data_IF_186581631571
#
_entry.id   IF_186581631571
#
_cell.length_a   1.000
_cell.length_b   1.000
_cell.length_c   1.000
_cell.angle_alpha   90.00
_cell.angle_beta   90.00
_cell.angle_gamma   90.00
#
_symmetry.space_group_name_H-M   'P 1'
#
loop_
_entity.id
_entity.type
_entity.pdbx_description
1 polymer ?
#
# COMPACT_ATOMS: atom_id res chain seq x y z
N UNK A 1 4.24 21.87 25.65
CA UNK A 1 3.56 21.12 24.10
C UNK A 1 2.37 21.47 24.18
N UNK A 2 1.77 22.68 23.04
CA UNK A 2 0.87 23.53 22.98
C UNK A 2 -0.66 23.11 23.03
N UNK A 3 -1.44 24.05 23.79
CA UNK A 3 -2.52 23.75 24.11
C UNK A 3 -3.81 23.47 22.89
N UNK A 4 -3.51 23.57 21.97
CA UNK A 4 -4.15 23.51 20.34
C UNK A 4 -4.87 22.32 20.52
N UNK A 5 -5.17 21.26 20.83
CA UNK A 5 -5.67 19.68 20.77
C UNK A 5 -6.14 19.38 22.25
N UNK A 6 -6.60 20.06 22.83
CA UNK A 6 -7.54 19.99 24.24
C UNK A 6 -9.12 20.12 23.78
N UNK A 7 -9.55 20.41 22.73
CA UNK A 7 -11.10 20.11 22.24
C UNK A 7 -11.79 18.65 21.91
N UNK A 8 -12.92 18.82 22.24
CA UNK A 8 -13.59 17.76 21.75
C UNK A 8 -14.12 17.41 20.20
N UNK A 9 -13.94 16.48 19.49
CA UNK A 9 -13.83 15.90 18.21
C UNK A 9 -15.43 14.77 18.12
N UNK A 10 -16.23 15.22 17.05
CA UNK A 10 -16.97 14.09 16.92
C UNK A 10 -17.03 13.57 15.17
N UNK A 11 -17.15 12.33 15.23
CA UNK A 11 -17.52 12.08 13.79
C UNK A 11 -18.11 10.33 13.61
N UNK A 12 -18.56 10.64 12.58
CA UNK A 12 -19.04 8.95 12.17
C UNK A 12 -18.10 8.08 11.74
N UNK A 13 -17.34 7.07 12.12
CA UNK A 13 -16.62 6.31 12.56
C UNK A 13 -16.86 4.52 11.43
N UNK A 14 -18.16 4.83 11.28
CA UNK A 14 -18.59 3.75 10.33
C UNK A 14 -18.78 4.50 8.78
N UNK A 15 -18.44 3.31 7.54
CA UNK A 15 -18.89 4.09 6.71
C UNK A 15 -20.40 4.66 6.26
N UNK A 16 -20.73 5.64 5.59
CA UNK A 16 -21.95 6.47 5.16
C UNK A 16 -22.92 5.64 4.41
N UNK A 17 -23.72 5.29 4.93
CA UNK A 17 -25.20 4.50 4.53
C UNK A 17 -26.16 4.09 5.01
N UNK A 18 -27.12 3.28 4.76
CA UNK A 18 -27.75 2.59 5.61
C UNK A 18 -27.33 1.29 6.23
N UNK A 19 -28.30 1.00 7.50
CA UNK A 19 -27.42 0.12 8.20
C UNK A 19 -27.51 -0.80 9.33
N UNK A 20 -27.87 -1.79 9.96
CA UNK A 20 -28.18 -1.84 11.09
C UNK A 20 -27.90 -0.94 12.23
N UNK A 21 -26.55 -0.27 12.30
CA UNK A 21 -25.90 0.07 13.51
C UNK A 21 -25.15 1.22 12.66
N UNK A 22 -24.94 2.60 13.07
CA UNK A 22 -23.81 3.40 13.18
C UNK A 22 -22.98 3.79 14.29
N UNK A 23 -21.53 3.88 13.66
CA UNK A 23 -21.12 3.98 15.06
C UNK A 23 -20.52 5.71 15.32
N UNK A 24 -20.28 6.63 15.96
CA UNK A 24 -20.12 8.21 16.03
C UNK A 24 -19.15 7.88 17.45
N UNK A 25 -17.90 7.84 17.21
CA UNK A 25 -17.12 8.28 17.90
C UNK A 25 -16.73 9.68 18.54
N UNK A 26 -16.47 9.89 19.66
CA UNK A 26 -16.12 11.53 20.67
C UNK A 26 -14.98 11.13 20.95
N UNK A 27 -14.36 11.80 21.37
CA UNK A 27 -13.16 12.05 21.97
C UNK A 27 -12.25 13.39 22.27
N UNK A 28 -11.87 13.28 23.07
CA UNK A 28 -11.05 14.97 23.68
C UNK A 28 -11.65 15.36 25.23
N UNK A 29 -10.84 16.24 25.74
CA UNK A 29 -11.05 16.40 27.02
C UNK A 29 -12.37 17.06 27.71
N UNK A 30 -13.52 16.10 28.76
CA UNK A 30 -14.85 16.58 28.82
C UNK A 30 -15.94 15.66 28.44
N UNK A 31 -15.53 14.58 27.11
CA UNK A 31 -16.33 14.00 26.51
C UNK A 31 -17.13 12.85 27.05
N UNK A 32 -16.54 12.08 28.58
CA UNK A 32 -17.07 11.21 29.19
C UNK A 32 -18.71 12.18 29.78
N UNK A 33 -18.39 13.53 30.45
CA UNK A 33 -18.89 14.48 31.20
C UNK A 33 -20.37 14.73 30.06
N UNK A 34 -20.19 15.11 28.99
CA UNK A 34 -20.87 15.44 27.64
C UNK A 34 -21.86 14.12 27.76
N UNK A 35 -21.07 12.91 27.45
CA UNK A 35 -22.05 11.99 27.45
C UNK A 35 -22.94 11.60 28.25
N UNK A 36 -22.48 11.53 29.84
CA UNK A 36 -23.32 11.53 30.89
C UNK A 36 -24.44 12.07 31.25
N UNK A 37 -23.96 13.43 30.22
CA UNK A 37 -25.60 14.60 30.48
C UNK A 37 -26.40 14.19 29.53
N UNK A 38 -25.96 13.40 28.63
CA UNK A 38 -27.19 13.09 27.31
C UNK A 38 -27.53 11.44 27.59
N UNK A 39 -27.06 10.93 28.77
CA UNK A 39 -27.29 9.83 28.77
C UNK A 39 -27.99 9.18 30.34
N UNK A 40 -29.23 9.52 30.54
CA UNK A 40 -29.93 9.95 31.94
C UNK A 40 -30.08 8.29 32.74
N UNK A 41 -30.24 7.56 31.75
CA UNK A 41 -30.03 6.22 32.65
C UNK A 41 -28.66 5.35 33.38
N UNK A 42 -27.52 6.10 33.01
CA UNK A 42 -26.52 5.99 34.10
C UNK A 42 -25.61 7.62 34.26
N UNK A 43 -25.06 7.66 35.31
CA UNK A 43 -23.78 8.23 35.21
C UNK A 43 -22.36 7.66 34.67
N UNK A 44 -21.82 8.17 33.54
CA UNK A 44 -21.01 7.21 32.91
C UNK A 44 -19.54 8.01 33.68
N UNK A 45 -19.76 8.87 34.01
CA UNK A 45 -18.09 9.82 35.13
C UNK A 45 -17.78 8.49 35.95
N UNK A 46 -19.05 8.02 36.89
CA UNK A 46 -18.58 6.91 37.57
C UNK A 46 -18.35 5.65 37.28
N UNK A 47 -18.36 5.00 35.53
CA UNK A 47 -18.37 3.67 35.19
C UNK A 47 -16.88 3.86 35.03
N UNK A 48 -16.41 2.12 34.95
CA UNK A 48 -15.29 1.73 34.83
C UNK A 48 -14.97 2.22 33.06
N UNK A 49 -13.58 2.45 32.73
CA UNK A 49 -13.25 2.18 31.44
C UNK A 49 -13.38 0.69 30.88
N UNK A 50 -13.64 0.81 29.75
CA UNK A 50 -13.73 -0.28 28.93
C UNK A 50 -14.83 -1.44 29.09
N UNK A 51 -16.00 -0.17 29.58
CA UNK A 51 -17.33 -1.29 29.82
C UNK A 51 -18.52 -0.53 28.79
N UNK A 52 -19.37 -1.33 29.03
CA UNK A 52 -20.51 -0.72 27.53
C UNK A 52 -21.75 -0.88 28.43
N UNK A 53 -22.54 0.35 27.86
CA UNK A 53 -23.88 0.71 28.47
C UNK A 53 -25.35 0.72 27.54
N UNK A 54 -26.35 0.20 27.75
CA UNK A 54 -27.80 0.70 26.79
C UNK A 54 -28.48 0.86 27.28
N UNK A 55 -29.17 2.35 26.27
CA UNK A 55 -29.83 3.30 27.44
C UNK A 55 -30.11 4.19 26.18
N UNK A 56 -31.62 5.27 26.56
CA UNK A 56 -31.69 6.11 25.55
C UNK A 56 -31.27 7.25 25.93
N UNK A 57 -30.78 7.84 24.36
CA UNK A 57 -29.82 9.01 24.76
C UNK A 57 -31.32 10.14 24.59
N UNK A 58 -30.89 11.22 25.06
CA UNK A 58 -31.87 12.29 25.11
C UNK A 58 -30.87 13.77 25.25
N UNK A 59 -31.89 14.81 24.42
CA UNK A 59 -31.47 15.83 24.71
C UNK A 59 -32.36 16.22 24.97
N UNK A 60 -32.76 17.09 26.86
CA UNK A 60 -33.49 17.83 27.57
C UNK A 60 -34.54 16.27 27.79
N UNK A 61 -35.79 16.96 26.97
CA UNK A 61 -36.89 15.94 27.06
C UNK A 61 -36.94 15.67 25.56
N UNK A 62 -36.17 15.57 24.71
CA UNK A 62 -36.46 15.10 23.28
C UNK A 62 -35.73 13.81 23.63
N UNK A 63 -36.25 12.51 23.01
CA UNK A 63 -35.68 11.31 22.68
C UNK A 63 -35.52 11.19 20.98
N UNK A 64 -33.67 10.63 21.58
CA UNK A 64 -32.92 10.63 20.25
C UNK A 64 -32.92 9.72 19.88
N UNK A 65 -32.73 8.39 20.48
CA UNK A 65 -32.53 6.88 20.01
C UNK A 65 -32.05 6.45 21.54
N UNK A 66 -32.62 4.49 21.21
CA UNK A 66 -31.68 3.63 22.40
C UNK A 66 -30.38 3.07 21.64
N UNK A 67 -29.38 3.95 22.29
CA UNK A 67 -28.13 3.48 21.73
C UNK A 67 -26.98 2.38 22.59
N UNK A 68 -25.58 2.37 22.45
CA UNK A 68 -25.40 1.42 23.35
C UNK A 68 -23.57 2.11 23.38
N UNK A 69 -23.05 2.83 24.28
CA UNK A 69 -22.26 3.82 24.79
C UNK A 69 -21.25 2.52 25.07
N UNK A 70 -20.10 2.54 24.55
CA UNK A 70 -18.67 2.28 24.90
C UNK A 70 -17.31 3.75 25.91
N UNK A 71 -17.28 3.30 26.87
CA UNK A 71 -16.16 3.81 27.37
C UNK A 71 -14.70 3.50 27.71
N UNK A 72 -14.22 4.47 27.27
CA UNK A 72 -12.87 4.22 27.27
C UNK A 72 -11.93 5.46 27.67
N UNK A 73 -11.42 5.25 28.83
CA UNK A 73 -10.66 6.15 29.62
C UNK A 73 -8.92 6.65 29.11
N UNK A 74 -8.81 8.19 29.18
CA UNK A 74 -7.10 7.90 29.14
C UNK A 74 -6.14 7.26 30.10
N UNK A 75 -4.95 7.13 29.57
CA UNK A 75 -4.41 7.01 28.17
C UNK A 75 -4.62 5.62 27.63
N UNK A 76 -5.74 4.77 28.04
CA UNK A 76 -6.24 3.67 27.56
C UNK A 76 -7.11 3.66 26.20
N UNK A 77 -7.04 4.44 25.68
CA UNK A 77 -7.96 4.76 24.27
C UNK A 77 -7.25 4.50 22.82
N UNK A 78 -7.88 4.68 21.66
CA UNK A 78 -7.25 4.87 20.26
C UNK A 78 -6.35 5.85 20.20
N UNK A 79 -7.16 7.43 20.55
CA UNK A 79 -6.59 8.58 20.49
C UNK A 79 -5.00 8.78 21.94
N UNK A 80 -5.61 8.06 22.81
CA UNK A 80 -4.64 8.23 24.06
C UNK A 80 -5.41 9.03 25.18
N UNK A 81 -6.82 9.90 24.43
CA UNK A 81 -7.73 10.43 25.26
C UNK A 81 -8.67 10.08 25.91
N UNK A 82 -9.48 10.66 26.53
CA UNK A 82 -11.25 9.80 26.97
C UNK A 82 -11.65 9.98 25.49
N UNK A 83 -12.55 8.94 25.21
CA UNK A 83 -13.33 8.31 24.16
C UNK A 83 -14.29 7.79 24.77
N UNK A 84 -15.31 8.15 23.64
CA UNK A 84 -16.61 7.15 24.38
C UNK A 84 -17.30 6.91 22.43
N UNK A 85 -17.43 5.86 22.53
CA UNK A 85 -18.20 5.34 21.38
C UNK A 85 -19.85 5.39 21.23
N UNK A 86 -20.47 5.82 20.52
CA UNK A 86 -22.18 5.70 20.44
C UNK A 86 -22.72 4.79 19.24
N UNK A 87 -22.77 3.54 19.61
CA UNK A 87 -23.68 2.93 18.88
C UNK A 87 -24.97 3.03 18.45
N UNK A 88 -25.65 3.33 17.73
CA UNK A 88 -27.08 3.60 17.27
C UNK A 88 -27.75 3.57 16.00
N UNK A 89 -28.97 3.27 16.14
CA UNK A 89 -29.45 2.37 14.56
C UNK A 89 -29.22 3.46 13.92
N UNK A 90 -28.56 2.93 12.52
CA UNK A 90 -27.59 3.25 11.32
C UNK A 90 -28.48 3.99 9.90
N UNK A 91 -29.40 4.62 10.93
CA UNK A 91 -30.58 5.54 10.06
C UNK A 91 -29.40 7.30 9.81
N UNK A 92 -29.61 7.79 8.42
CA UNK A 92 -28.89 8.78 8.00
C UNK A 92 -29.25 10.13 9.42
N UNK A 93 -30.13 10.22 9.45
CA UNK A 93 -31.37 10.94 10.66
C UNK A 93 -30.94 10.98 11.62
N UNK A 94 -30.98 9.62 12.15
CA UNK A 94 -30.42 9.32 13.57
C UNK A 94 -28.86 9.30 13.52
N UNK A 95 -28.14 9.48 12.97
CA UNK A 95 -26.88 9.74 12.77
C UNK A 95 -26.43 11.34 13.03
N UNK A 96 -27.27 12.13 12.01
CA UNK A 96 -26.60 13.48 12.12
C UNK A 96 -27.46 14.15 13.08
N UNK A 97 -28.82 13.68 13.70
CA UNK A 97 -28.89 14.23 14.73
C UNK A 97 -28.12 13.93 16.52
N UNK A 98 -27.39 12.79 16.74
CA UNK A 98 -26.62 12.69 17.20
C UNK A 98 -24.96 13.46 17.12
N UNK A 99 -24.82 13.57 16.03
CA UNK A 99 -23.61 14.21 15.62
C UNK A 99 -23.85 16.01 16.34
N UNK A 100 -25.06 16.24 15.69
CA UNK A 100 -25.35 17.81 15.94
C UNK A 100 -25.67 18.05 17.17
N UNK A 101 -26.52 17.13 18.12
CA UNK A 101 -26.15 17.31 19.76
C UNK A 101 -25.15 17.07 20.45
N UNK A 102 -24.14 16.58 19.90
CA UNK A 102 -22.75 16.68 20.51
C UNK A 102 -22.11 18.45 19.93
N UNK A 103 -22.24 18.37 18.88
CA UNK A 103 -21.75 19.55 18.09
C UNK A 103 -22.27 21.03 19.12
N UNK A 104 -23.49 20.67 19.83
CA UNK A 104 -24.52 21.75 20.34
C UNK A 104 -23.86 22.07 21.86
N UNK A 105 -23.33 21.09 22.30
CA UNK A 105 -22.84 20.38 23.61
C UNK A 105 -21.34 20.98 23.99
N UNK A 106 -20.91 21.07 22.74
CA UNK A 106 -19.35 21.71 22.72
C UNK A 106 -18.39 21.18 22.09
N UNK A 107 -18.81 20.25 21.15
CA UNK A 107 -18.25 19.21 20.39
C UNK A 107 -17.39 19.75 18.81
N UNK A 108 -16.46 19.39 17.69
CA UNK A 108 -16.60 20.15 17.02
C UNK A 108 -16.74 18.52 16.05
N UNK A 109 -16.83 18.93 14.84
CA UNK A 109 -16.89 17.84 14.03
C UNK A 109 -15.01 17.55 13.74
N UNK A 110 -14.80 16.15 13.73
CA UNK A 110 -13.56 16.20 13.45
C UNK A 110 -13.07 15.92 12.20
N UNK A 111 -11.62 16.51 11.65
CA UNK A 111 -11.45 16.62 9.89
C UNK A 111 -11.04 15.27 9.82
N UNK A 112 -10.49 15.26 8.48
CA UNK A 112 -10.20 14.06 8.49
C UNK A 112 -8.86 13.25 8.79
N UNK A 113 -9.16 12.07 9.03
CA UNK A 113 -7.89 11.30 10.03
C UNK A 113 -7.15 11.92 11.30
N UNK A 114 -8.40 13.10 12.18
CA UNK A 114 -7.93 13.56 13.36
C UNK A 114 -7.66 12.83 14.52
N UNK A 115 -8.32 11.93 14.30
CA UNK A 115 -8.23 10.62 15.37
C UNK A 115 -6.94 9.67 15.84
N UNK A 116 -6.25 9.79 14.39
CA UNK A 116 -5.31 8.77 14.28
C UNK A 116 -4.02 9.87 14.57
N UNK A 117 -4.23 11.31 13.87
CA UNK A 117 -3.33 11.87 14.07
C UNK A 117 -3.10 12.36 15.51
N UNK A 118 -4.25 12.33 16.27
CA UNK A 118 -4.19 12.56 17.84
C UNK A 118 -3.36 10.95 18.43
N UNK A 119 -3.78 10.19 18.21
CA UNK A 119 -2.89 9.06 18.86
C UNK A 119 -1.72 9.10 18.29
N UNK A 120 -0.92 9.56 17.30
CA UNK A 120 0.22 9.52 17.15
C UNK A 120 1.13 10.79 17.90
N UNK A 121 0.21 12.17 18.16
CA UNK A 121 0.70 13.05 18.73
C UNK A 121 0.78 12.64 20.50
N UNK A 122 -0.05 12.10 21.03
CA UNK A 122 -0.06 11.62 22.53
C UNK A 122 1.01 10.16 22.39
N UNK A 123 1.17 9.86 21.80
CA UNK A 123 2.43 8.52 21.20
C UNK A 123 2.08 7.08 21.66
N UNK A 124 0.79 6.93 21.13
CA UNK A 124 0.05 5.69 21.00
C UNK A 124 0.32 5.01 20.09
N UNK A 125 0.76 5.52 18.57
CA UNK A 125 1.50 5.16 17.74
C UNK A 125 2.36 6.07 17.12
N UNK A 126 3.50 5.98 16.13
CA UNK A 126 4.46 6.45 15.43
C UNK A 126 3.47 6.72 14.10
N UNK A 127 4.28 7.91 12.97
CA UNK A 127 3.69 8.18 11.73
C UNK A 127 3.71 6.91 11.44
N UNK A 128 4.87 5.89 10.97
CA UNK A 128 4.72 5.12 10.15
C UNK A 128 3.17 4.06 10.38
N UNK A 129 3.07 3.68 11.45
CA UNK A 129 1.66 2.85 12.37
C UNK A 129 0.18 3.93 12.02
N UNK A 130 0.62 4.95 12.06
CA UNK A 130 -0.77 5.81 11.72
C UNK A 130 -1.16 6.06 10.13
N UNK A 131 -0.22 6.16 9.15
CA UNK A 131 -0.09 5.74 8.05
C UNK A 131 -0.26 4.11 7.48
N UNK A 132 -0.36 3.28 8.05
CA UNK A 132 -0.47 2.04 8.08
C UNK A 132 -1.98 1.90 8.35
N UNK A 133 -2.63 2.63 9.36
CA UNK A 133 -4.09 2.50 9.53
C UNK A 133 -4.42 2.60 8.49
N UNK A 134 -4.49 3.61 7.76
CA UNK A 134 -5.55 4.10 6.29
C UNK A 134 -5.10 2.90 5.25
N UNK A 135 -3.85 2.48 4.86
CA UNK A 135 -3.47 1.42 4.30
C UNK A 135 -4.58 0.58 4.38
N UNK A 136 -4.86 -0.09 5.76
CA UNK A 136 -5.25 -1.47 6.43
C UNK A 136 -6.70 -1.18 5.68
N UNK A 137 -7.19 0.05 5.89
CA UNK A 137 -8.56 0.46 5.86
C UNK A 137 -9.38 0.24 4.09
N UNK A 138 -7.91 0.73 3.43
CA UNK A 138 -8.36 0.89 1.89
C UNK A 138 -7.36 -0.93 1.59
N UNK A 139 -7.09 -1.43 2.05
CA UNK A 139 -6.69 -2.60 1.61
C UNK A 139 -7.87 -3.49 0.71
N UNK A 140 -7.05 -3.75 -0.52
CA UNK A 140 -8.68 -4.71 -1.18
C UNK A 140 -8.23 -5.91 -1.41
N UNK A 141 -7.35 -6.56 -1.07
CA UNK A 141 -6.15 -7.98 -1.06
C UNK A 141 -5.75 -8.65 0.55
N UNK A 142 -5.41 -10.15 -0.05
CA UNK A 142 -4.92 -10.48 1.35
C UNK A 142 -3.65 -9.73 1.66
N UNK A 143 -2.41 -9.96 0.70
CA UNK A 143 -1.11 -9.24 0.87
C UNK A 143 -1.31 -7.80 1.18
N UNK A 144 -1.91 -6.78 0.91
CA UNK A 144 -2.19 -5.69 1.63
C UNK A 144 -2.58 -5.31 2.69
N UNK A 145 -3.23 -6.32 2.99
CA UNK A 145 -3.82 -6.53 4.38
C UNK A 145 -3.13 -6.96 5.61
N UNK A 146 -2.13 -7.83 4.43
CA UNK A 146 -0.89 -8.44 5.90
C UNK A 146 0.33 -7.48 6.05
N UNK A 147 0.73 -7.02 4.83
CA UNK A 147 1.76 -5.57 4.72
C UNK A 147 1.25 -4.19 5.37
N UNK A 148 -0.40 -4.08 5.67
CA UNK A 148 -0.33 -3.21 5.93
C UNK A 148 -0.40 -3.43 8.17
N UNK A 149 -0.91 -4.77 8.34
CA UNK A 149 -0.63 -5.37 9.67
C UNK A 149 0.27 -5.21 10.19
N UNK A 150 1.51 -5.78 9.79
CA UNK A 150 2.18 -5.90 9.78
C UNK A 150 3.38 -4.09 10.11
N UNK A 151 2.97 -3.40 9.85
CA UNK A 151 3.24 -1.74 9.70
C UNK A 151 2.61 -1.23 10.86
N UNK A 152 1.25 -1.48 11.14
CA UNK A 152 0.76 -1.44 12.26
C UNK A 152 1.10 -1.92 13.91
N UNK A 153 1.44 -3.41 13.47
CA UNK A 153 2.20 -3.38 14.60
C UNK A 153 3.86 -3.16 14.76
N UNK A 154 4.41 -2.13 14.31
CA UNK A 154 5.91 -1.59 14.39
C UNK A 154 6.98 -2.28 13.62
N UNK A 155 6.51 -3.32 12.70
CA UNK A 155 7.47 -4.02 11.60
C UNK A 155 8.68 -3.12 11.22
N UNK A 156 8.02 -2.28 10.78
CA UNK A 156 8.75 -1.20 9.82
C UNK A 156 9.31 -0.15 10.93
N UNK A 157 8.27 0.14 11.79
CA UNK A 157 8.75 0.69 12.94
C UNK A 157 10.24 0.93 13.39
N UNK A 158 10.37 -0.76 13.79
CA UNK A 158 11.14 -1.28 14.29
C UNK A 158 12.39 -1.59 13.86
N UNK A 159 12.50 -1.69 12.56
CA UNK A 159 13.88 -1.19 11.71
C UNK A 159 14.44 0.20 11.52
N UNK A 160 13.42 0.89 11.48
CA UNK A 160 14.12 2.50 11.80
C UNK A 160 14.45 2.41 13.11
N UNK A 161 14.11 2.05 14.12
CA UNK A 161 14.50 2.59 15.57
C UNK A 161 15.67 1.98 15.81
N UNK A 162 16.52 0.62 14.90
CA UNK A 162 17.60 -0.09 15.06
C UNK A 162 18.67 0.61 14.23
N UNK A 163 18.35 1.28 13.30
CA UNK A 163 18.85 2.11 12.59
C UNK A 163 19.47 3.67 13.27
N UNK A 164 18.30 3.85 13.68
CA UNK A 164 18.81 4.98 14.27
C UNK A 164 19.53 4.75 15.41
N UNK A 165 19.37 3.82 15.92
CA UNK A 165 20.38 3.44 16.91
C UNK A 165 21.72 3.42 16.08
N UNK A 166 22.14 3.09 15.48
CA UNK A 166 23.08 2.27 14.80
C UNK A 166 24.09 3.48 14.51
N UNK A 167 23.19 4.75 13.76
CA UNK A 167 23.57 6.02 13.27
C UNK A 167 24.10 7.07 14.90
N UNK A 168 23.72 6.96 15.67
CA UNK A 168 23.36 7.46 17.04
C UNK A 168 25.08 7.09 17.38
N UNK A 169 25.12 5.91 17.34
CA UNK A 169 26.10 4.98 18.22
C UNK A 169 27.51 5.18 17.09
N UNK A 170 27.15 5.19 15.63
CA UNK A 170 28.22 5.86 15.14
C UNK A 170 28.68 7.26 15.49
N UNK A 171 27.69 8.35 15.19
CA UNK A 171 28.18 9.76 15.70
C UNK A 171 28.81 9.90 17.06
N UNK A 172 28.38 9.05 18.04
CA UNK A 172 28.94 9.28 19.17
C UNK A 172 30.83 8.77 18.94
N UNK A 173 30.78 7.63 18.67
CA UNK A 173 32.34 7.21 18.10
C UNK A 173 32.95 8.53 17.82
N UNK A 174 32.66 9.16 16.68
CA UNK A 174 33.39 10.06 15.80
C UNK A 174 33.62 11.19 16.67
N UNK A 175 32.45 11.63 17.37
CA UNK A 175 32.63 12.80 18.19
C UNK A 175 33.61 12.81 18.96
N UNK A 176 33.90 11.62 19.81
CA UNK A 176 34.85 10.36 20.62
C UNK A 176 36.22 11.16 20.12
N UNK A 177 36.38 10.14 18.54
CA UNK A 177 37.69 10.85 18.08
C UNK A 177 37.71 11.98 17.71
N UNK A 178 37.12 12.79 17.82
CA UNK A 178 37.48 14.45 17.33
C UNK A 178 37.98 15.14 18.80
N UNK A 179 37.12 15.22 19.64
CA UNK A 179 37.61 15.38 21.28
C UNK A 179 38.89 14.85 21.84
N UNK A 180 39.58 13.81 21.39
CA UNK A 180 40.28 13.29 21.62
C UNK A 180 41.70 13.39 20.74
N UNK A 181 41.31 14.04 19.26
CA UNK A 181 42.58 14.23 18.04
C UNK A 181 44.01 14.61 18.64
N UNK A 182 44.09 14.90 20.15
CA UNK A 182 45.22 15.82 20.26
C UNK A 182 45.96 14.78 21.46
N UNK A 183 45.25 14.38 22.01
CA UNK A 183 45.88 13.04 22.55
C UNK A 183 46.70 11.60 21.84
N UNK A 184 47.73 11.42 21.57
CA UNK A 184 48.22 10.23 20.97
C UNK A 184 47.54 9.46 21.07
N UNK A 185 46.45 8.59 20.80
CA UNK A 185 45.54 8.05 20.50
C UNK A 185 44.26 7.80 19.88
N UNK A 186 44.51 6.46 19.14
CA UNK A 186 43.52 6.02 17.95
C UNK A 186 42.49 5.85 18.69
N UNK A 187 41.28 6.18 19.03
CA UNK A 187 40.55 5.73 19.28
C UNK A 187 39.13 5.02 19.14
N UNK A 188 38.49 5.32 17.82
CA UNK A 188 38.01 4.78 16.95
C UNK A 188 38.20 3.46 16.19
N UNK A 189 38.15 2.36 16.41
CA UNK A 189 38.68 1.67 14.81
C UNK A 189 37.92 1.84 13.86
N UNK A 190 38.76 2.30 12.96
CA UNK A 190 38.13 2.70 11.51
C UNK A 190 37.60 1.36 10.67
N UNK A 191 37.82 -0.20 10.79
CA UNK A 191 37.26 -0.99 10.97
C UNK A 191 35.66 -1.75 11.13
N UNK A 192 35.64 -1.00 12.54
CA UNK A 192 34.56 -0.82 13.19
C UNK A 192 33.32 -0.19 12.66
N UNK A 193 33.77 1.18 12.47
CA UNK A 193 33.43 2.30 11.34
C UNK A 193 32.90 1.87 10.21
N UNK A 194 33.45 1.16 9.39
CA UNK A 194 33.18 0.73 8.37
C UNK A 194 32.29 -0.33 8.62
N UNK A 195 32.39 -0.95 9.16
CA UNK A 195 31.13 -2.32 9.33
C UNK A 195 29.91 -1.93 9.85
N UNK A 196 29.49 -0.63 10.27
CA UNK A 196 28.62 0.32 11.01
C UNK A 196 28.01 0.34 9.54
N UNK A 197 28.51 1.40 8.61
CA UNK A 197 28.73 1.92 7.64
C UNK A 197 27.40 0.82 6.56
N UNK A 198 28.39 -0.11 6.21
CA UNK A 198 28.60 -1.12 5.24
C UNK A 198 26.95 -1.94 5.82
N UNK A 199 26.76 -1.95 6.83
CA UNK A 199 25.51 -2.77 7.71
C UNK A 199 24.18 -2.03 7.52
N UNK A 200 24.84 -0.60 7.94
CA UNK A 200 23.18 0.53 7.53
C UNK A 200 23.17 0.86 6.11
N UNK A 201 23.89 1.06 5.41
CA UNK A 201 23.72 0.67 3.77
C UNK A 201 23.24 -0.73 2.91
N UNK A 202 23.68 -1.36 3.72
CA UNK A 202 22.75 -2.75 3.72
C UNK A 202 21.18 -2.98 3.72
N UNK A 203 20.94 -2.31 5.10
CA UNK A 203 19.57 -2.33 6.00
C UNK A 203 18.83 -1.00 4.73
N UNK A 204 19.59 -0.08 4.60
CA UNK A 204 18.74 0.72 4.17
C UNK A 204 17.78 0.42 2.15
N UNK A 205 18.97 -0.07 1.88
CA UNK A 205 19.44 -0.66 0.35
C UNK A 205 18.26 -1.67 0.10
N UNK A 206 18.34 -2.83 1.19
CA UNK A 206 17.12 -3.64 0.84
C UNK A 206 15.78 -2.97 1.36
N UNK A 207 15.31 -2.20 2.27
CA UNK A 207 14.25 -1.09 2.34
C UNK A 207 14.04 -0.32 0.89
N UNK A 208 14.99 -0.14 0.11
CA UNK A 208 14.88 0.21 -0.97
C UNK A 208 14.32 0.14 -2.19
N UNK A 209 15.11 -1.57 -2.24
CA UNK A 209 14.32 -2.62 -2.91
C UNK A 209 13.30 -3.07 -2.48
N UNK A 210 12.75 -3.62 -1.09
CA UNK A 210 11.55 -4.20 -1.10
C UNK A 210 10.24 -3.42 -1.54
N UNK A 211 10.36 -1.74 -1.36
CA UNK A 211 9.23 -0.08 -2.39
C UNK A 211 8.72 -1.29 -4.06
N UNK A 212 9.37 -1.29 -4.65
CA UNK A 212 9.01 -2.11 -5.80
C UNK A 212 8.05 -3.03 -5.42
N UNK A 213 7.92 -3.81 -4.65
CA UNK A 213 7.24 -4.92 -4.10
C UNK A 213 5.83 -4.10 -3.41
N UNK A 214 6.35 -3.41 -2.74
CA UNK A 214 5.03 -2.88 -1.85
C UNK A 214 4.22 -1.46 -2.81
N UNK A 215 4.91 -0.74 -3.60
CA UNK A 215 4.24 -0.56 -4.89
C UNK A 215 3.34 -1.09 -5.37
N UNK A 216 3.65 -2.29 -5.78
CA UNK A 216 2.60 -3.52 -6.68
C UNK A 216 1.67 -3.71 -5.59
N UNK A 217 2.19 -4.24 -4.04
CA UNK A 217 0.95 -4.61 -3.51
C UNK A 217 -0.55 -3.59 -3.40
N UNK A 218 0.19 -2.18 -3.26
CA UNK A 218 -0.78 -1.24 -2.92
C UNK A 218 -1.51 -0.94 -3.60
N UNK A 219 -0.70 -0.76 -4.94
CA UNK A 219 -1.23 -0.05 -6.27
C UNK A 219 -1.81 -0.95 -7.02
N UNK A 220 -1.11 -2.19 -7.17
CA UNK A 220 -1.68 -3.37 -8.35
C UNK A 220 -0.28 -3.46 -9.57
N UNK A 221 -0.52 -4.50 -10.36
CA UNK A 221 0.48 -4.54 -11.24
C UNK A 221 -0.35 -4.26 -12.59
N UNK A 222 0.44 -3.39 -13.44
CA UNK A 222 -0.34 -2.83 -14.76
C UNK A 222 0.19 -3.43 -15.71
N UNK A 223 -0.83 -4.65 -16.72
CA UNK A 223 -0.40 -5.79 -17.40
C UNK A 223 -1.33 -5.39 -18.58
N UNK A 224 -0.44 -5.59 -20.25
CA UNK A 224 -0.76 -5.16 -21.76
C UNK A 224 -1.04 -6.72 -21.74
N UNK A 225 -2.35 -7.06 -22.39
CA UNK A 225 -2.63 -7.71 -23.82
C UNK A 225 -2.14 -7.38 -25.07
N UNK A 226 -0.84 -7.94 -25.53
CA UNK A 226 -0.20 -7.62 -27.09
C UNK A 226 -0.82 -9.04 -27.72
N UNK A 227 -1.13 -9.06 -29.44
CA UNK A 227 -0.98 -9.88 -29.96
C UNK A 227 -1.96 -9.63 -31.46
N UNK A 228 -1.87 -10.29 -32.42
CA UNK A 228 -2.64 -9.97 -34.05
C UNK A 228 -3.96 -10.40 -33.27
N UNK A 229 -4.80 -9.61 -34.31
CA UNK A 229 -6.19 -9.97 -34.61
C UNK A 229 -6.58 -11.05 -34.13
N UNK A 230 -7.82 -11.50 -33.48
CA UNK A 230 -7.98 -13.28 -33.26
C UNK A 230 -7.11 -14.14 -32.49
N UNK A 231 -6.02 -13.60 -32.22
CA UNK A 231 -4.94 -14.40 -31.02
C UNK A 231 -5.52 -14.80 -29.73
N UNK A 232 -6.75 -14.82 -29.68
CA UNK A 232 -7.65 -15.10 -28.85
C UNK A 232 -7.24 -14.28 -27.28
N UNK A 233 -7.03 -12.94 -27.50
CA UNK A 233 -6.90 -11.78 -26.40
C UNK A 233 -8.33 -11.92 -25.10
N UNK A 234 -9.47 -11.86 -25.80
CA UNK A 234 -10.42 -11.73 -25.07
C UNK A 234 -10.98 -13.04 -24.57
N UNK A 235 -10.70 -13.90 -25.23
CA UNK A 235 -11.12 -15.29 -24.76
C UNK A 235 -10.18 -15.60 -23.21
N UNK A 236 -8.64 -14.77 -23.59
CA UNK A 236 -8.02 -15.22 -22.52
C UNK A 236 -7.93 -14.31 -21.11
N UNK A 237 -8.84 -13.24 -21.49
CA UNK A 237 -9.07 -12.07 -20.89
C UNK A 237 -10.47 -12.81 -19.92
N UNK A 238 -11.07 -12.85 -20.52
CA UNK A 238 -12.41 -14.06 -20.10
C UNK A 238 -12.04 -14.66 -18.91
N UNK A 239 -11.56 -15.75 -19.68
CA UNK A 239 -11.01 -17.08 -18.88
C UNK A 239 -9.99 -16.92 -17.29
N UNK A 240 -9.35 -15.78 -17.63
CA UNK A 240 -8.77 -14.94 -16.62
C UNK A 240 -9.23 -14.38 -15.18
N UNK A 241 -10.54 -13.51 -15.96
CA UNK A 241 -11.85 -12.76 -14.99
C UNK A 241 -12.52 -14.20 -14.17
N UNK A 242 -13.02 -15.02 -14.80
CA UNK A 242 -14.00 -16.26 -14.63
C UNK A 242 -13.37 -16.61 -12.83
N UNK A 243 -12.27 -17.21 -13.25
CA UNK A 243 -11.14 -17.46 -12.16
C UNK A 243 -10.56 -16.08 -11.18
N UNK A 244 -10.38 -15.05 -11.46
CA UNK A 244 -9.06 -14.23 -10.39
C UNK A 244 -9.82 -12.88 -10.62
N UNK A 245 -11.51 -12.88 -10.67
CA UNK A 245 -12.08 -11.42 -10.79
C UNK A 245 -11.92 -10.51 -9.64
N UNK A 246 -11.52 -9.26 -9.22
CA UNK A 246 -11.27 -9.43 -7.72
C UNK A 246 -12.68 -8.28 -7.71
N UNK A 247 -13.19 -8.27 -6.29
CA UNK A 247 -14.23 -7.70 -5.84
C UNK A 247 -13.81 -6.29 -5.50
N UNK A 248 -13.52 -5.35 -6.29
CA UNK A 248 -12.96 -4.47 -5.91
C UNK A 248 -14.74 -3.85 -5.25
N UNK A 249 -14.61 -2.80 -3.95
CA UNK A 249 -15.63 -1.98 -3.44
C UNK A 249 -15.27 -0.87 -3.74
N UNK A 250 -16.51 -0.17 -4.93
CA UNK A 250 -16.79 0.88 -5.07
C UNK A 250 -16.99 2.47 -4.06
N UNK A 251 -15.54 2.50 -3.67
CA UNK A 251 -15.45 3.40 -3.27
C UNK A 251 -15.69 4.77 -4.16
N UNK A 252 -16.84 6.05 -3.92
CA UNK A 252 -17.25 6.77 -4.90
C UNK A 252 -16.14 8.15 -4.84
N UNK A 253 -15.28 7.94 -6.25
CA UNK A 253 -14.71 8.70 -6.75
C UNK A 253 -13.24 8.70 -6.95
N UNK A 254 -13.07 7.61 -7.32
CA UNK A 254 -11.59 7.41 -8.06
C UNK A 254 -11.23 7.25 -9.18
N UNK A 255 -12.53 6.19 -10.03
CA UNK A 255 -12.86 5.71 -11.19
C UNK A 255 -12.80 6.77 -12.45
N UNK A 256 -12.56 7.99 -12.46
CA UNK A 256 -12.79 8.94 -13.04
C UNK A 256 -11.59 8.29 -14.92
N UNK A 257 -10.85 7.95 -14.75
CA UNK A 257 -9.81 7.40 -16.04
C UNK A 257 -9.62 6.03 -16.37
N UNK A 258 -10.80 5.41 -16.96
CA UNK A 258 -10.33 4.25 -17.82
C UNK A 258 -11.37 2.89 -17.27
N UNK A 259 -12.17 1.98 -17.92
CA UNK A 259 -12.70 1.16 -17.39
C UNK A 259 -11.59 0.00 -17.20
N UNK A 260 -10.73 0.15 -16.20
CA UNK A 260 -9.77 -1.12 -16.14
C UNK A 260 -10.48 -2.45 -15.75
N UNK A 261 -9.99 -3.47 -15.84
CA UNK A 261 -10.10 -4.87 -15.40
C UNK A 261 -9.16 -5.08 -14.55
N UNK A 262 -9.70 -5.60 -12.75
CA UNK A 262 -8.87 -5.94 -11.99
C UNK A 262 -9.16 -7.54 -11.52
N UNK A 263 -7.65 -8.29 -11.46
CA UNK A 263 -7.59 -9.86 -11.07
C UNK A 263 -6.62 -9.46 -9.87
N UNK A 264 -7.22 -10.29 -9.04
CA UNK A 264 -6.68 -10.57 -8.08
C UNK A 264 -6.06 -11.85 -8.27
N UNK A 265 -4.83 -12.16 -8.47
CA UNK A 265 -4.11 -13.76 -8.14
C UNK A 265 -3.24 -13.64 -7.16
N UNK A 266 -3.53 -14.67 -6.26
CA UNK A 266 -2.74 -14.84 -4.65
C UNK A 266 -2.70 -13.72 -4.02
N UNK A 267 -3.34 -13.09 -4.07
CA UNK A 267 -3.11 -11.79 -3.35
C UNK A 267 -2.97 -10.36 -3.79
N UNK A 268 -2.39 -10.99 -5.19
CA UNK A 268 -1.64 -9.39 -5.85
C UNK A 268 -2.87 -8.79 -7.14
N UNK A 269 -3.23 -7.39 -7.09
CA UNK A 269 -3.77 -6.97 -7.69
C UNK A 269 -3.49 -6.96 -9.63
N UNK A 270 -3.74 -7.42 -10.37
CA UNK A 270 -3.21 -7.41 -11.70
C UNK A 270 -4.08 -6.45 -12.82
N UNK A 271 -4.38 -5.18 -12.95
CA UNK A 271 -5.06 -4.10 -13.59
C UNK A 271 -4.25 -4.28 -15.33
N UNK A 272 -5.67 -4.85 -15.65
CA UNK A 272 -5.69 -4.80 -17.27
C UNK A 272 -5.64 -3.93 -18.36
N UNK A 273 -4.66 -3.22 -18.98
CA UNK A 273 -5.02 -2.01 -19.49
C UNK A 273 -5.50 -1.81 -21.03
N UNK A 274 -6.53 -1.00 -21.06
CA UNK A 274 -7.24 -0.88 -22.43
C UNK A 274 -7.96 -1.90 -22.43
N UNK A 275 -8.73 -2.73 -21.86
CA UNK A 275 -10.04 -3.63 -22.24
C UNK A 275 -10.75 -3.41 -23.59
N UNK A 276 -10.79 -1.97 -23.96
CA UNK A 276 -11.56 -2.14 -24.69
C UNK A 276 -11.75 -2.35 -25.99
N UNK A 277 -10.52 -2.45 -26.82
CA UNK A 277 -9.84 -2.83 -27.74
C UNK A 277 -9.61 -4.83 -27.53
N UNK A 278 -9.92 -4.89 -26.40
CA UNK A 278 -10.04 -6.65 -26.39
C UNK A 278 -11.10 -6.99 -26.35
N UNK A 279 -12.81 -6.51 -25.55
CA UNK A 279 -14.24 -6.82 -26.07
C UNK A 279 -14.74 -6.59 -26.82
N UNK A 280 -14.58 -5.46 -27.87
CA UNK A 280 -14.85 -5.33 -29.27
C UNK A 280 -13.71 -5.94 -29.81
N UNK A 281 -14.01 -7.08 -29.97
CA UNK A 281 -13.37 -7.56 -31.41
C UNK A 281 -14.10 -7.16 -32.54
N UNK A 282 -13.78 -5.84 -33.27
CA UNK A 282 -14.00 -5.27 -34.30
C UNK A 282 -14.07 -6.48 -35.58
N UNK A 283 -15.06 -6.73 -35.65
CA UNK A 283 -15.72 -7.48 -36.66
C UNK A 283 -15.36 -6.36 -38.18
N UNK A 284 -14.69 -7.63 -38.97
CA UNK A 284 -14.51 -7.44 -40.38
C UNK A 284 -14.91 -5.99 -41.24
N UNK A 285 -13.84 -5.54 -41.37
CA UNK A 285 -13.57 -4.68 -42.93
C UNK A 285 -12.59 -3.84 -42.84
N UNK A 286 -10.92 -4.42 -42.98
CA UNK A 286 -9.66 -3.11 -43.54
C UNK A 286 -8.40 -3.92 -43.02
N UNK A 287 -8.29 -5.14 -43.91
CA UNK A 287 -7.19 -5.88 -43.26
C UNK A 287 -5.75 -5.69 -43.60
N UNK A 288 -6.00 -4.42 -44.39
CA UNK A 288 -4.49 -3.80 -44.81
C UNK A 288 -3.94 -2.38 -44.36
N UNK A 289 -4.73 -1.56 -43.66
CA UNK A 289 -4.50 -0.30 -43.48
C UNK A 289 -4.29 -0.05 -41.75
N UNK A 290 -4.59 -1.17 -40.82
CA UNK A 290 -4.41 -1.33 -39.22
C UNK A 290 -3.03 -1.51 -39.22
N UNK A 291 -2.08 -2.34 -39.63
CA UNK A 291 -1.09 -2.59 -39.11
C UNK A 291 0.03 -1.74 -38.27
N UNK A 292 0.18 -0.61 -38.59
CA UNK A 292 0.74 0.32 -38.01
C UNK A 292 0.45 0.88 -37.14
N UNK A 293 -0.99 1.21 -37.47
CA UNK A 293 -2.07 2.12 -36.18
C UNK A 293 -1.96 0.64 -34.71
N UNK A 294 -2.39 -0.68 -34.77
CA UNK A 294 -1.74 -1.67 -34.49
C UNK A 294 -0.67 -1.98 -33.52
N UNK A 295 0.80 -1.41 -34.52
CA UNK A 295 1.71 -1.17 -33.31
C UNK A 295 2.04 -0.14 -32.78
N UNK A 296 1.77 0.98 -33.04
CA UNK A 296 1.67 2.36 -32.53
C UNK A 296 0.96 1.99 -30.91
N UNK A 297 -0.12 1.40 -31.38
CA UNK A 297 -0.91 1.31 -30.36
C UNK A 297 -0.60 0.63 -29.41
N UNK A 298 -0.04 -0.83 -29.28
CA UNK A 298 0.45 -1.91 -28.66
C UNK A 298 2.32 -1.21 -28.06
N UNK A 299 3.00 -0.49 -28.74
CA UNK A 299 4.04 0.18 -28.43
C UNK A 299 3.14 1.26 -26.72
N UNK A 300 2.21 1.98 -27.15
CA UNK A 300 1.82 3.09 -25.99
C UNK A 300 1.39 1.72 -24.86
N UNK A 301 0.50 0.95 -25.18
CA UNK A 301 0.33 0.16 -24.10
C UNK A 301 1.45 -0.93 -23.03
N UNK A 302 2.54 -0.74 -24.02
CA UNK A 302 3.65 -1.25 -22.99
C UNK A 302 4.34 -0.38 -22.45
N UNK A 303 4.17 0.85 -22.95
CA UNK A 303 5.15 1.91 -22.24
C UNK A 303 3.92 1.79 -20.80
N UNK A 304 2.93 1.78 -20.63
CA UNK A 304 2.08 1.42 -19.36
C UNK A 304 2.06 0.92 -18.52
N UNK A 305 2.78 -0.29 -19.25
CA UNK A 305 2.67 -1.69 -19.21
C UNK A 305 3.53 -2.28 -17.92
N UNK A 306 3.29 -2.54 -16.51
CA UNK A 306 4.89 -3.40 -16.24
C UNK A 306 5.06 -4.89 -16.48
N UNK A 307 3.64 -5.84 -16.62
CA UNK A 307 3.72 -7.24 -17.78
C UNK A 307 3.32 -6.91 -19.30
N UNK A 308 3.73 -7.51 -19.67
CA UNK A 308 3.51 -7.42 -21.30
C UNK A 308 3.41 -9.43 -21.68
N UNK A 309 2.05 -9.58 -21.60
CA UNK A 309 1.37 -10.93 -22.59
C UNK A 309 1.14 -10.69 -24.05
N UNK A 310 2.36 -11.22 -24.75
CA UNK A 310 1.88 -11.37 -26.34
C UNK A 310 1.44 -12.57 -26.69
N UNK A 311 0.55 -12.96 -27.56
CA UNK A 311 -0.36 -13.66 -27.39
C UNK A 311 -0.04 -14.15 -29.34
N UNK A 312 0.24 -15.22 -29.50
CA UNK A 312 0.43 -15.88 -30.81
C UNK A 312 -0.22 -17.16 -30.96
N UNK A 313 -0.94 -16.89 -31.82
CA UNK A 313 -2.10 -18.08 -32.32
C UNK A 313 -1.59 -19.63 -32.75
N UNK A 314 -1.25 -20.72 -32.19
CA UNK A 314 -0.48 -21.57 -32.80
C UNK A 314 -1.21 -22.58 -33.88
N UNK A 315 -2.32 -21.87 -34.29
CA UNK A 315 -2.88 -22.45 -35.38
C UNK A 315 -2.89 -21.20 -36.67
N UNK A 316 -2.30 -20.53 -36.32
CA UNK A 316 -2.37 -19.46 -37.56
C UNK A 316 -1.16 -18.75 -37.88
N UNK A 317 -0.35 -18.21 -36.79
CA UNK A 317 0.62 -17.82 -36.50
C UNK A 317 1.88 -18.38 -36.69
N UNK A 318 3.06 -17.94 -37.30
CA UNK A 318 4.46 -18.22 -37.07
C UNK A 318 4.79 -18.20 -35.54
N UNK A 319 5.03 -19.32 -35.53
CA UNK A 319 5.76 -18.72 -33.56
C UNK A 319 7.07 -18.08 -33.83
N UNK A 320 7.79 -18.40 -34.60
CA UNK A 320 9.19 -18.39 -34.76
C UNK A 320 9.37 -16.43 -34.83
N UNK A 321 8.59 -16.09 -35.73
CA UNK A 321 8.43 -14.53 -36.37
C UNK A 321 8.01 -14.15 -34.83
N UNK A 322 6.45 -14.54 -34.02
CA UNK A 322 6.49 -13.80 -33.15
C UNK A 322 7.28 -13.69 -31.78
N UNK A 323 8.29 -14.90 -31.96
CA UNK A 323 9.22 -14.44 -31.29
C UNK A 323 10.40 -13.83 -31.60
N UNK A 324 10.47 -13.40 -32.57
CA UNK A 324 11.68 -12.74 -33.35
C UNK A 324 10.91 -11.06 -32.98
N UNK A 325 10.07 -10.60 -32.38
CA UNK A 325 9.23 -10.07 -32.34
C UNK A 325 9.38 -9.51 -30.81
N UNK A 326 8.70 -10.46 -30.14
CA UNK A 326 9.17 -10.50 -28.86
C UNK A 326 10.66 -10.43 -28.37
N UNK A 327 11.77 -10.86 -28.58
CA UNK A 327 12.88 -10.42 -28.62
C UNK A 327 13.26 -8.85 -28.78
N UNK A 328 12.71 -8.24 -30.47
CA UNK A 328 12.99 -7.30 -30.22
C UNK A 328 11.81 -6.21 -29.68
N UNK A 329 10.96 -6.76 -28.93
CA UNK A 329 10.76 -5.89 -27.17
C UNK A 329 11.04 -5.70 -26.52
N UNK A 330 11.63 -6.93 -26.20
CA UNK A 330 12.41 -7.08 -24.84
C UNK A 330 13.19 -6.15 -25.21
N UNK A 331 14.41 -6.02 -26.22
CA UNK A 331 15.08 -5.15 -26.71
C UNK A 331 15.26 -3.87 -26.34
N UNK A 332 13.98 -3.09 -26.83
CA UNK A 332 13.46 -1.46 -27.35
C UNK A 332 13.11 -1.65 -25.87
N UNK A 333 12.70 -2.25 -24.54
CA UNK A 333 11.59 -2.24 -23.42
C UNK A 333 12.61 -3.31 -22.60
N UNK A 334 13.67 -3.21 -22.24
CA UNK A 334 14.68 -3.64 -20.86
C UNK A 334 13.99 -4.07 -20.09
N UNK A 335 13.39 -2.74 -19.07
CA UNK A 335 13.06 -2.65 -18.15
C UNK A 335 11.45 -3.60 -18.16
N UNK A 336 10.90 -4.14 -18.80
CA UNK A 336 9.31 -4.71 -19.20
C UNK A 336 9.66 -6.17 -19.31
N UNK A 337 8.84 -6.72 -18.10
CA UNK A 337 8.81 -8.18 -18.27
C UNK A 337 7.63 -8.62 -19.44
N UNK A 338 8.38 -9.47 -20.58
CA UNK A 338 7.64 -9.96 -21.91
C UNK A 338 7.61 -11.28 -21.78
N UNK A 339 6.76 -11.78 -22.22
CA UNK A 339 6.45 -13.26 -22.04
C UNK A 339 5.58 -13.45 -23.63
N UNK A 340 6.14 -14.60 -24.60
CA UNK A 340 5.21 -15.10 -25.28
C UNK A 340 4.64 -16.00 -24.66
N UNK A 341 3.01 -15.96 -25.00
CA UNK A 341 2.20 -17.15 -25.02
C UNK A 341 1.09 -17.33 -26.12
N UNK A 342 1.64 -18.84 -25.95
CA UNK A 342 1.11 -19.58 -27.24
C UNK A 342 -0.30 -20.43 -27.07
N UNK A 343 -0.85 -19.68 -27.76
CA UNK A 343 -2.47 -19.94 -27.26
C UNK A 343 -3.04 -20.95 -28.39
N UNK A 344 -3.96 -21.61 -27.94
CA UNK A 344 -4.82 -22.83 -28.55
C UNK A 344 -3.76 -23.90 -29.12
N UNK A 345 -2.81 -24.36 -27.93
CA UNK A 345 -1.86 -25.02 -27.82
C UNK A 345 -2.75 -26.72 -28.03
N UNK A 346 -4.35 -26.59 -27.42
CA UNK A 346 -4.78 -27.71 -27.83
C UNK A 346 -5.50 -28.47 -29.21
N UNK A 347 -4.80 -27.04 -29.95
CA UNK A 347 -4.99 -27.70 -31.18
C UNK A 347 -4.07 -27.89 -32.02
N UNK A 348 -2.93 -27.39 -31.99
CA UNK A 348 -1.81 -27.31 -32.56
C UNK A 348 -0.51 -26.90 -31.50
N UNK A 349 0.66 -27.84 -31.47
CA UNK A 349 1.88 -27.47 -30.95
C UNK A 349 3.02 -27.13 -31.59
N UNK A 350 3.31 -26.11 -32.53
CA UNK A 350 4.08 -25.56 -32.81
C UNK A 350 5.20 -25.02 -31.78
N UNK A 351 6.65 -25.06 -31.67
CA UNK A 351 7.44 -25.35 -31.37
C UNK A 351 8.33 -24.57 -30.82
N UNK A 352 7.56 -23.60 -30.07
CA UNK A 352 8.39 -22.11 -29.61
C UNK A 352 10.25 -22.38 -29.23
N UNK A 353 11.02 -21.02 -30.07
CA UNK A 353 12.34 -20.85 -30.18
C UNK A 353 12.91 -20.54 -28.35
N UNK A 354 13.98 -21.47 -27.92
CA UNK A 354 14.32 -21.34 -26.26
C UNK A 354 14.77 -20.09 -26.25
N UNK A 355 14.95 -18.99 -27.39
CA UNK A 355 15.86 -17.98 -26.43
C UNK A 355 15.28 -16.83 -25.85
N UNK A 356 13.64 -17.32 -26.24
CA UNK A 356 12.01 -16.48 -25.57
C UNK A 356 11.58 -17.10 -24.29
N UNK A 357 11.46 -16.19 -23.35
CA UNK A 357 10.36 -16.85 -22.45
C UNK A 357 8.99 -17.11 -22.93
N UNK A 358 8.77 -18.02 -22.84
CA UNK A 358 7.28 -18.52 -23.30
C UNK A 358 6.30 -19.44 -22.51
N UNK A 359 5.26 -19.48 -22.65
CA UNK A 359 4.30 -20.48 -21.94
C UNK A 359 3.20 -20.92 -22.76
N UNK A 360 2.45 -22.30 -23.19
CA UNK A 360 1.64 -23.06 -23.85
C UNK A 360 0.09 -22.52 -23.10
N UNK A 361 -0.73 -22.41 -23.94
CA UNK A 361 -1.91 -22.36 -23.31
C UNK A 361 -3.22 -22.69 -24.05
N UNK A 362 -4.04 -23.11 -23.55
CA UNK A 362 -5.73 -23.09 -24.23
C UNK A 362 -6.45 -21.78 -23.86
N UNK A 363 -6.30 -20.70 -23.46
CA UNK A 363 -7.94 -20.16 -23.60
C UNK A 363 -9.05 -20.48 -23.50
N UNK A 364 -9.40 -21.33 -24.22
CA UNK A 364 -10.68 -21.84 -24.38
C UNK A 364 -11.08 -22.71 -23.43
N UNK A 365 -9.93 -23.70 -22.90
CA UNK A 365 -10.61 -24.60 -22.25
C UNK A 365 -9.86 -24.42 -20.96
N UNK A 366 -9.12 -23.48 -20.65
CA UNK A 366 -8.60 -23.51 -19.34
C UNK A 366 -6.58 -23.76 -18.81
N UNK A 367 -6.64 -24.61 -19.81
CA UNK A 367 -5.48 -25.84 -19.66
C UNK A 367 -4.25 -24.19 -19.97
N UNK A 368 -3.04 -24.44 -18.93
CA UNK A 368 -1.73 -23.38 -18.83
C UNK A 368 -2.44 -22.11 -18.43
N UNK A 369 -3.30 -21.30 -17.57
CA UNK A 369 -3.70 -20.53 -16.94
C UNK A 369 -3.15 -20.79 -16.07
N UNK A 370 -3.37 -21.89 -14.83
CA UNK A 370 -2.36 -21.47 -13.63
C UNK A 370 -0.94 -21.50 -14.04
N UNK A 371 -0.47 -22.17 -15.01
CA UNK A 371 0.92 -21.22 -15.45
C UNK A 371 1.29 -20.02 -15.34
N UNK A 372 0.71 -19.76 -16.16
CA UNK A 372 0.82 -17.99 -16.09
C UNK A 372 0.49 -17.37 -15.34
N UNK A 373 -0.55 -17.26 -14.97
CA UNK A 373 -1.00 -16.66 -13.89
C UNK A 373 0.68 -16.99 -12.21
N UNK A 374 1.12 -18.02 -11.92
CA UNK A 374 2.25 -18.52 -11.20
C UNK A 374 3.40 -17.50 -12.20
N UNK A 375 3.74 -17.59 -13.16
CA UNK A 375 4.84 -17.08 -13.83
C UNK A 375 4.37 -15.05 -13.53
N UNK A 376 3.42 -14.89 -13.87
CA UNK A 376 2.90 -13.21 -13.28
C UNK A 376 3.06 -12.97 -11.89
N UNK A 377 3.06 -14.08 -11.07
CA UNK A 377 3.15 -13.70 -9.30
C UNK A 377 5.08 -13.91 -9.57
N UNK A 378 5.68 -14.64 -10.34
CA UNK A 378 7.11 -14.98 -9.90
C UNK A 378 7.82 -14.00 -10.35
N UNK A 379 7.54 -13.23 -11.72
CA UNK A 379 8.02 -12.13 -12.12
C UNK A 379 7.87 -10.84 -11.09
N UNK A 380 6.80 -10.96 -10.08
CA UNK A 380 6.51 -9.55 -9.09
C UNK A 380 7.42 -10.01 -8.25
N UNK A 381 7.26 -11.19 -7.40
CA UNK A 381 7.29 -11.33 -6.13
C UNK A 381 9.34 -11.41 -5.88
N UNK A 382 9.80 -11.58 -7.12
CA UNK A 382 11.67 -11.59 -7.56
C UNK A 382 12.51 -12.63 -6.28
N UNK A 383 11.72 -13.42 -5.23
CA UNK A 383 12.10 -14.61 -4.29
C UNK A 383 11.71 -13.19 -3.03
N UNK A 384 10.70 -12.34 -2.78
CA UNK A 384 10.82 -11.68 -1.40
C UNK A 384 9.33 -12.46 -1.03
N UNK A 385 9.76 -12.57 0.50
CA UNK A 385 8.48 -13.24 1.04
C UNK A 385 7.73 -12.25 1.19
N UNK A 386 5.94 -12.62 0.92
CA UNK A 386 5.50 -11.30 1.61
C UNK A 386 5.07 -11.64 2.92
N UNK A 387 4.67 -12.92 3.38
CA UNK A 387 4.86 -12.51 4.50
C UNK A 387 5.94 -12.69 5.94
N UNK A 388 7.05 -12.53 5.59
CA UNK A 388 8.19 -12.45 6.49
C UNK A 388 8.84 -10.97 5.86
N UNK A 389 9.33 -10.70 5.16
CA UNK A 389 10.52 -9.80 4.53
C UNK A 389 9.00 -8.12 4.67
N UNK A 390 9.97 -7.52 5.77
CA UNK A 390 9.78 -5.93 6.08
C UNK A 390 8.96 -5.22 4.50
N UNK A 391 8.11 -4.98 3.72
CA UNK A 391 7.86 -4.17 2.64
C UNK A 391 7.53 -2.33 3.15
N UNK A 392 8.10 -1.87 2.23
CA UNK A 392 8.00 -0.07 2.29
C UNK A 392 7.34 -0.15 1.10
N UNK A 393 6.29 0.55 1.80
CA UNK A 393 4.98 0.87 0.36
C UNK A 393 4.59 2.52 0.04
N UNK A 394 5.33 3.25 1.04
CA UNK A 394 4.91 4.67 0.88
C UNK A 394 6.18 5.46 0.17
N UNK A 395 5.57 6.03 -0.95
CA UNK A 395 6.85 6.81 -1.76
C UNK A 395 7.43 7.90 -0.93
N UNK A 396 7.04 8.35 0.12
CA UNK A 396 7.40 9.38 1.10
C UNK A 396 8.32 8.89 1.94
N UNK A 397 8.37 7.38 2.20
CA UNK A 397 9.47 6.43 3.01
C UNK A 397 10.29 6.78 1.73
N UNK A 398 10.39 6.23 0.78
CA UNK A 398 11.22 5.77 0.01
C UNK A 398 12.53 7.07 -0.55
N UNK A 399 11.40 8.44 -0.75
CA UNK A 399 12.33 9.48 -0.61
C UNK A 399 13.52 10.37 0.46
N UNK A 400 13.21 9.55 1.84
CA UNK A 400 13.63 9.76 2.91
C UNK A 400 14.39 9.13 2.88
N UNK A 401 14.50 7.17 2.54
CA UNK A 401 15.75 6.52 2.67
C UNK A 401 16.50 6.52 1.70
N UNK A 402 16.35 7.49 0.32
CA UNK A 402 16.75 7.32 -0.79
C UNK A 402 18.16 8.78 -0.08
N UNK A 403 17.16 9.79 0.32
CA UNK A 403 18.59 10.70 1.00
C UNK A 403 19.21 10.09 2.16
N UNK A 404 18.87 9.50 2.58
CA UNK A 404 19.69 8.40 3.94
C UNK A 404 20.89 7.56 3.37
N UNK A 405 20.31 7.29 2.13
CA UNK A 405 21.80 6.05 0.96
C UNK A 405 22.53 7.08 0.60
N UNK A 406 22.04 8.49 0.03
CA UNK A 406 22.79 9.53 -0.19
C UNK A 406 23.60 9.59 0.90
N UNK A 407 23.19 10.06 1.60
CA UNK A 407 24.34 10.45 2.94
C UNK A 407 25.10 9.10 3.66
N UNK A 408 24.83 8.25 3.86
CA UNK A 408 25.33 7.10 4.12
C UNK A 408 26.56 6.82 3.07
N UNK A 409 26.64 7.19 1.84
CA UNK A 409 27.39 7.10 0.81
C UNK A 409 28.80 7.93 1.02
N UNK A 410 27.92 8.89 1.14
CA UNK A 410 29.27 10.19 1.60
C UNK A 410 29.68 10.35 3.05
N UNK A 411 29.63 9.63 3.32
CA UNK A 411 29.92 9.33 4.85
C UNK A 411 30.97 8.13 4.56
N UNK A 412 30.68 7.08 4.04
CA UNK A 412 31.32 6.33 3.60
C UNK A 412 32.83 6.52 2.89
N UNK A 413 32.33 7.07 1.73
CA UNK A 413 33.20 7.93 0.76
C UNK A 413 34.65 8.81 1.89
N UNK A 414 33.96 9.97 2.27
CA UNK A 414 34.58 10.65 3.23
C UNK A 414 35.93 9.55 4.12
N UNK A 415 34.88 8.83 5.02
CA UNK A 415 36.31 7.77 5.39
C UNK A 415 37.14 6.71 4.53
N UNK A 416 36.78 6.56 3.20
CA UNK A 416 37.99 6.21 2.65
C UNK A 416 39.10 6.92 2.04
N UNK A 417 38.39 8.07 1.84
CA UNK A 417 39.82 9.12 1.08
C UNK A 417 40.30 9.91 2.59
N UNK A 418 40.04 9.81 3.74
CA UNK A 418 39.87 10.12 4.94
C UNK A 418 40.36 11.60 5.41
N UNK A 419 38.64 12.46 5.12
CA UNK A 419 38.49 13.56 5.40
C UNK A 419 38.33 13.25 6.85
N UNK A 420 38.33 14.57 7.18
CA UNK A 420 38.36 14.99 8.94
C UNK A 420 36.69 14.50 9.73
N UNK A 421 36.65 14.03 10.54
CA UNK A 421 35.79 13.52 11.10
C UNK A 421 34.69 14.52 11.11
N UNK A 422 34.98 15.71 11.26
CA UNK A 422 33.66 16.42 11.05
C UNK A 422 32.41 16.31 10.03
N UNK A 423 32.90 15.93 9.11
CA UNK A 423 32.62 16.03 7.40
C UNK A 423 31.64 14.49 7.96
N UNK A 424 32.55 13.83 8.12
CA UNK A 424 31.45 12.38 8.39
C UNK A 424 30.64 12.55 9.21
N UNK A 425 31.09 13.19 10.57
CA UNK A 425 29.78 13.18 11.37
C UNK A 425 28.55 14.48 11.31
N UNK A 426 29.08 15.42 10.08
CA UNK A 426 27.52 16.08 9.32
C UNK A 426 26.92 15.11 8.18
N UNK A 427 27.60 14.40 7.71
CA UNK A 427 26.68 13.57 6.80
C UNK A 427 25.82 12.51 7.27
N UNK A 428 26.41 12.01 8.46
CA UNK A 428 25.61 11.15 9.67
C UNK A 428 24.66 11.74 10.41
N UNK A 429 24.64 13.08 10.61
CA UNK A 429 23.39 13.51 10.84
C UNK A 429 22.36 14.12 9.86
N UNK A 430 22.80 13.88 8.98
CA UNK A 430 21.89 13.86 7.96
C UNK A 430 21.25 12.80 7.41
N UNK A 431 21.42 11.76 7.35
CA UNK A 431 21.12 10.36 7.55
C UNK A 431 20.08 10.05 8.71
#
# INVERSE_FOLDING_TARGET
MSTQWNDMIVALATPQGVGAIGVIRLSGNGCIELMSQLFPSKDLTQQLPNTIHVGLMKDGDQHIDEVVVSIFKAPKSYTGEDVIEISCHGSSYIIQQIIETCIRNGARLAKPGEFTLRAFLNGKMDLVQAEAVADLIASGTKAAQETALNQVRGGFSHVLTNLREELISFSALIELELDFSQEDVEFADRTRLRNLLDQMEKTVNELLYSFQLGNVIKNGVSVAIIGKPNAGKSTLLNTLLKENRAIVSSIAGTTRDTIEEVLNIDGILFRLIDTAGIREGLSDSDADKIEAIGIERSKQKIQQAQLVLLLADATTDSISEVAQWAETLQAEFPEKKIVLIINKSDVSKQIAPAFVPHLYLSALTGEGVESLTAWMVDQITNGVDLQQDIIVSNARHVDELQKTAEALEKANYGLEIGITGDFVAMDIRQA
#
